data_IF_401799407538
#
_entry.id   IF_401799407538
#
_cell.length_a   1.000
_cell.length_b   1.000
_cell.length_c   1.000
_cell.angle_alpha   90.00
_cell.angle_beta   90.00
_cell.angle_gamma   90.00
#
_symmetry.space_group_name_H-M   'P 1'
#
loop_
_entity.id
_entity.type
_entity.pdbx_description
1 polymer ?
#
# COMPACT_ATOMS: atom_id res chain seq x y z
N UNK A 1 -33.79 57.02 45.86
CA UNK A 1 -33.21 56.00 46.01
C UNK A 1 -33.26 55.30 44.87
N UNK A 2 -32.66 55.12 43.44
CA UNK A 2 -32.39 54.13 42.70
C UNK A 2 -31.30 52.88 42.45
N UNK A 3 -31.05 52.11 43.64
CA UNK A 3 -30.29 51.10 43.97
C UNK A 3 -30.69 49.86 43.56
N UNK A 4 -32.17 49.79 42.85
CA UNK A 4 -32.50 48.32 42.61
C UNK A 4 -31.99 47.82 41.02
N UNK A 5 -31.31 48.70 40.10
CA UNK A 5 -31.12 48.52 38.38
C UNK A 5 -29.77 47.31 38.56
N UNK A 6 -28.77 47.45 39.44
CA UNK A 6 -27.09 46.92 38.98
C UNK A 6 -27.74 45.35 39.03
N UNK A 7 -28.55 44.86 39.85
CA UNK A 7 -29.01 43.37 39.81
C UNK A 7 -29.31 42.75 38.66
N UNK A 8 -30.22 43.84 37.57
CA UNK A 8 -30.29 43.47 36.41
C UNK A 8 -29.81 42.84 35.32
N UNK A 9 -29.35 43.95 35.43
CA UNK A 9 -27.72 43.49 34.37
C UNK A 9 -26.60 42.82 34.96
N UNK A 10 -26.54 42.25 36.11
CA UNK A 10 -25.76 41.44 36.48
C UNK A 10 -26.02 40.36 36.22
N UNK A 11 -27.07 39.94 36.23
CA UNK A 11 -28.11 38.78 35.56
C UNK A 11 -27.66 38.46 33.99
N UNK A 12 -27.90 39.55 32.90
CA UNK A 12 -27.78 39.49 31.53
C UNK A 12 -26.59 39.38 31.08
N UNK A 13 -25.65 40.08 31.99
CA UNK A 13 -23.76 39.60 31.64
C UNK A 13 -23.79 38.12 31.91
N UNK A 14 -23.82 37.36 32.77
CA UNK A 14 -23.79 35.94 32.87
C UNK A 14 -24.74 34.89 32.31
N UNK A 15 -25.80 35.52 31.38
CA UNK A 15 -26.36 35.03 30.59
C UNK A 15 -25.73 34.97 29.11
N UNK A 16 -24.99 36.15 28.85
CA UNK A 16 -24.38 36.37 27.60
C UNK A 16 -23.06 35.64 27.62
N UNK A 17 -22.76 35.63 29.15
CA UNK A 17 -21.08 34.65 28.79
C UNK A 17 -21.52 33.40 28.71
N UNK A 18 -22.71 32.73 29.66
CA UNK A 18 -23.25 31.59 29.14
C UNK A 18 -23.19 31.00 27.33
N UNK A 19 -23.83 32.03 27.17
CA UNK A 19 -24.16 31.74 25.54
C UNK A 19 -23.14 32.05 24.63
N UNK A 20 -21.72 32.67 24.68
CA UNK A 20 -21.02 32.73 24.27
C UNK A 20 -19.71 31.50 25.07
N UNK A 21 -19.79 30.76 26.14
CA UNK A 21 -19.00 29.60 26.22
C UNK A 21 -19.83 28.53 25.29
N UNK A 22 -21.60 28.38 25.23
CA UNK A 22 -22.05 27.01 24.41
C UNK A 22 -21.67 27.38 22.58
N UNK A 23 -21.92 28.29 22.62
CA UNK A 23 -21.39 28.91 21.14
C UNK A 23 -19.86 28.36 20.31
N UNK A 24 -18.94 29.02 21.51
CA UNK A 24 -17.60 28.01 21.09
C UNK A 24 -17.88 26.77 21.96
N UNK A 25 -18.27 25.88 21.99
CA UNK A 25 -18.32 24.70 22.59
C UNK A 25 -18.40 24.08 21.14
N UNK A 26 -19.66 24.66 20.70
CA UNK A 26 -20.52 23.83 19.17
C UNK A 26 -19.55 23.93 18.25
N UNK A 27 -18.78 25.39 18.25
CA UNK A 27 -17.85 25.80 17.42
C UNK A 27 -16.52 24.50 16.83
N UNK A 28 -16.43 24.39 18.41
CA UNK A 28 -15.40 23.41 18.61
C UNK A 28 -15.62 21.82 17.71
N UNK A 29 -16.91 20.81 18.09
CA UNK A 29 -17.32 20.30 17.87
C UNK A 29 -17.55 20.04 16.36
N UNK A 30 -17.85 21.08 15.84
CA UNK A 30 -18.08 21.28 14.41
C UNK A 30 -17.55 21.32 13.67
N UNK A 31 -15.73 22.12 13.89
CA UNK A 31 -14.50 21.78 13.43
C UNK A 31 -13.88 20.57 13.17
N UNK A 32 -14.16 19.83 14.44
CA UNK A 32 -13.73 18.56 14.58
C UNK A 32 -14.35 17.25 13.41
N UNK A 33 -15.71 17.55 13.53
CA UNK A 33 -16.45 17.02 12.39
C UNK A 33 -16.23 16.93 11.20
N UNK A 34 -16.06 18.40 10.42
CA UNK A 34 -15.69 18.45 9.18
C UNK A 34 -14.05 18.35 8.84
N UNK A 35 -13.20 18.28 9.73
CA UNK A 35 -11.81 17.80 9.57
C UNK A 35 -11.42 15.93 9.23
N UNK A 36 -12.81 15.44 10.61
CA UNK A 36 -12.70 14.27 10.42
C UNK A 36 -13.14 13.63 8.81
N UNK A 37 -14.10 14.37 8.54
CA UNK A 37 -14.98 13.81 7.13
C UNK A 37 -13.99 14.13 6.17
N UNK A 38 -13.05 15.39 5.85
CA UNK A 38 -12.28 15.43 5.51
C UNK A 38 -11.26 14.38 5.25
N UNK A 39 -10.69 14.16 6.31
CA UNK A 39 -9.37 13.15 6.72
C UNK A 39 -9.80 11.55 6.01
N UNK A 40 -11.25 11.57 5.75
CA UNK A 40 -11.88 10.15 5.85
C UNK A 40 -12.25 9.93 4.35
N UNK A 41 -12.24 10.97 3.58
CA UNK A 41 -12.32 10.85 2.05
C UNK A 41 -10.91 11.04 1.70
N UNK A 42 -10.18 11.74 2.05
CA UNK A 42 -8.77 12.08 1.60
C UNK A 42 -8.00 10.26 1.71
N UNK A 43 -8.30 9.91 2.68
CA UNK A 43 -8.36 8.04 2.87
C UNK A 43 -8.42 7.39 1.90
N UNK A 44 -9.93 7.40 1.25
CA UNK A 44 -10.55 6.71 0.81
C UNK A 44 -10.14 6.79 -0.85
N UNK A 45 -9.71 8.48 -1.25
CA UNK A 45 -9.24 8.71 -2.51
C UNK A 45 -7.58 7.53 -2.48
N UNK A 46 -6.76 8.01 -1.69
CA UNK A 46 -5.77 7.38 -1.38
C UNK A 46 -5.78 5.44 -1.55
N UNK A 47 -6.87 4.90 -0.92
CA UNK A 47 -6.87 3.49 -1.30
C UNK A 47 -7.38 3.17 -2.08
N UNK A 48 -8.31 3.90 -2.83
CA UNK A 48 -8.90 3.46 -4.42
C UNK A 48 -7.55 3.58 -5.40
N UNK A 49 -7.01 4.70 -5.02
CA UNK A 49 -5.02 5.10 -6.11
C UNK A 49 -4.73 3.88 -5.73
N UNK A 50 -4.19 3.69 -4.62
CA UNK A 50 -3.46 2.51 -4.02
C UNK A 50 -3.90 1.14 -5.09
N UNK A 51 -5.36 0.76 -4.82
CA UNK A 51 -5.77 -0.51 -5.28
C UNK A 51 -5.49 -0.32 -6.87
N UNK A 52 -5.31 0.80 -7.75
CA UNK A 52 -5.73 0.92 -8.66
C UNK A 52 -4.76 0.82 -9.47
N UNK A 53 -3.29 1.21 -8.86
CA UNK A 53 -2.13 0.76 -9.12
C UNK A 53 -1.49 -0.50 -8.99
N UNK A 54 -2.34 -1.60 -7.94
CA UNK A 54 -1.89 -2.96 -7.92
C UNK A 54 -2.88 -3.45 -8.94
N UNK A 55 -4.08 -2.99 -9.66
CA UNK A 55 -4.84 -3.78 -10.57
C UNK A 55 -3.64 -3.28 -11.71
N UNK A 56 -2.95 -2.49 -12.24
CA UNK A 56 -2.24 -2.56 -13.46
C UNK A 56 -0.71 -3.71 -13.62
N UNK A 57 -0.07 -3.52 -12.16
CA UNK A 57 1.22 -3.86 -11.92
C UNK A 57 1.38 -5.27 -12.46
N UNK A 58 0.51 -6.41 -13.15
CA UNK A 58 0.75 -7.79 -13.56
C UNK A 58 0.77 -7.37 -15.47
N UNK A 59 1.77 -7.25 -15.80
CA UNK A 59 2.22 -6.84 -16.81
C UNK A 59 2.75 -8.66 -17.13
N UNK A 60 2.36 -9.03 -18.10
CA UNK A 60 2.97 -10.50 -18.28
C UNK A 60 3.50 -9.85 -19.93
N UNK A 61 5.09 -10.46 -19.82
CA UNK A 61 6.00 -10.11 -21.02
C UNK A 61 6.51 -10.92 -21.50
N UNK A 62 6.55 -11.09 -22.89
CA UNK A 62 7.33 -12.39 -23.55
C UNK A 62 8.62 -12.12 -23.38
N UNK A 63 9.46 -12.81 -22.91
CA UNK A 63 10.89 -12.94 -22.75
C UNK A 63 11.41 -14.26 -23.46
N UNK A 64 12.97 -14.11 -23.55
CA UNK A 64 13.44 -15.29 -24.65
C UNK A 64 14.51 -15.60 -23.10
N UNK A 65 14.67 -16.93 -22.86
CA UNK A 65 15.62 -17.43 -21.58
C UNK A 65 15.90 -18.53 -22.27
N UNK A 66 17.60 -18.50 -22.51
CA UNK A 66 18.32 -19.82 -22.94
C UNK A 66 17.73 -20.29 -24.02
N UNK A 67 17.21 -19.26 -25.66
CA UNK A 67 16.56 -19.39 -26.38
C UNK A 67 15.24 -20.18 -26.61
N UNK A 68 14.64 -19.73 -25.53
CA UNK A 68 12.93 -20.39 -25.34
C UNK A 68 12.03 -18.78 -24.72
N UNK A 69 11.21 -18.73 -25.80
CA UNK A 69 9.96 -18.31 -25.01
C UNK A 69 9.20 -18.41 -24.13
N UNK A 70 9.12 -17.68 -23.21
CA UNK A 70 8.61 -17.68 -21.67
C UNK A 70 8.07 -16.64 -21.33
N UNK A 71 6.29 -16.73 -21.16
CA UNK A 71 6.16 -15.19 -20.32
C UNK A 71 6.28 -15.30 -18.83
N UNK A 72 6.80 -14.28 -18.81
CA UNK A 72 7.45 -13.59 -17.53
C UNK A 72 6.27 -12.47 -16.91
N UNK A 73 5.92 -12.95 -15.89
CA UNK A 73 5.47 -11.95 -15.03
C UNK A 73 6.27 -10.97 -14.20
N UNK A 74 6.14 -10.05 -14.58
CA UNK A 74 6.81 -8.43 -13.63
C UNK A 74 6.30 -7.80 -12.21
N UNK A 75 6.61 -8.57 -11.07
CA UNK A 75 6.33 -8.36 -10.14
C UNK A 75 7.04 -7.09 -9.17
N UNK A 76 7.06 -6.04 -9.50
CA UNK A 76 7.63 -4.79 -8.88
C UNK A 76 7.85 -4.61 -7.23
N UNK A 77 6.94 -5.78 -6.67
CA UNK A 77 6.81 -6.28 -5.20
C UNK A 77 8.20 -7.28 -4.84
N UNK A 78 8.32 -8.44 -5.82
CA UNK A 78 9.34 -9.41 -5.77
C UNK A 78 10.38 -9.01 -5.37
N UNK A 79 11.38 -9.28 -4.20
CA UNK A 79 12.68 -8.91 -4.28
C UNK A 79 13.75 -10.07 -5.20
N UNK A 80 12.88 -11.10 -5.64
CA UNK A 80 14.06 -11.76 -6.60
C UNK A 80 13.10 -12.64 -7.31
N UNK A 81 14.17 -12.39 -8.53
CA UNK A 81 13.40 -13.33 -9.89
C UNK A 81 13.40 -14.92 -9.65
N UNK A 82 12.09 -15.76 -9.89
CA UNK A 82 11.88 -17.57 -9.73
C UNK A 82 11.53 -17.55 -11.06
N UNK A 83 12.29 -18.48 -11.41
CA UNK A 83 11.60 -18.99 -12.80
C UNK A 83 11.25 -20.79 -12.38
N UNK A 84 10.43 -21.01 -13.33
CA UNK A 84 9.81 -22.38 -13.50
C UNK A 84 11.09 -23.48 -14.08
N UNK A 85 10.83 -24.37 -13.16
CA UNK A 85 11.61 -25.92 -13.77
C UNK A 85 11.51 -26.55 -14.81
N UNK A 86 10.46 -25.94 -15.88
CA UNK A 86 10.17 -26.06 -17.39
C UNK A 86 11.28 -24.90 -18.15
N UNK A 87 11.82 -24.37 -17.46
CA UNK A 87 12.49 -23.27 -18.33
C UNK A 87 13.70 -23.21 -18.04
N UNK A 88 14.18 -24.35 -16.25
CA UNK A 88 15.94 -24.46 -16.52
C UNK A 88 16.11 -25.61 -15.52
N UNK A 89 16.31 -26.68 -16.12
CA UNK A 89 16.98 -28.00 -15.60
C UNK A 89 17.71 -28.02 -14.48
N UNK A 90 16.77 -27.82 -13.08
CA UNK A 90 17.31 -27.96 -11.91
C UNK A 90 18.04 -29.03 -10.82
N UNK A 91 17.84 -30.15 -11.77
CA UNK A 91 18.18 -31.40 -11.31
C UNK A 91 19.69 -31.43 -10.31
N UNK A 92 20.87 -30.34 -10.89
CA UNK A 92 21.61 -30.38 -10.64
C UNK A 92 21.89 -29.28 -9.37
N UNK A 93 21.33 -28.48 -9.11
CA UNK A 93 21.53 -27.48 -8.19
C UNK A 93 21.22 -27.87 -6.91
N UNK A 94 22.01 -27.35 -5.69
CA UNK A 94 22.17 -27.68 -4.36
C UNK A 94 20.44 -26.89 -3.91
N UNK A 95 19.87 -27.57 -2.96
CA UNK A 95 18.87 -26.88 -2.60
C UNK A 95 19.15 -25.78 -1.64
N UNK A 96 18.12 -24.83 -1.92
CA UNK A 96 18.51 -23.73 -1.12
C UNK A 96 17.65 -23.84 0.48
N UNK A 97 18.25 -22.86 1.03
CA UNK A 97 17.97 -22.94 2.78
C UNK A 97 17.36 -21.79 3.17
N UNK A 98 16.63 -21.36 1.83
CA UNK A 98 15.41 -20.22 2.44
C UNK A 98 14.14 -21.26 1.73
N UNK A 99 12.94 -20.29 2.02
CA UNK A 99 11.81 -21.10 1.58
C UNK A 99 10.34 -19.60 0.81
N UNK A 100 10.35 -20.16 0.03
CA UNK A 100 9.10 -19.15 -0.92
C UNK A 100 7.66 -19.71 -0.48
N UNK A 101 7.05 -18.69 -0.30
CA UNK A 101 6.02 -19.07 0.78
C UNK A 101 4.80 -18.25 -0.34
N UNK A 102 3.73 -18.61 -0.97
CA UNK A 102 2.60 -17.97 -1.76
C UNK A 102 1.50 -17.88 -0.87
N UNK A 103 0.65 -17.11 -1.06
CA UNK A 103 -0.65 -16.01 -0.27
C UNK A 103 -1.34 -17.01 0.39
N UNK A 104 -1.54 -18.27 -0.31
CA UNK A 104 -2.16 -19.35 0.11
C UNK A 104 -1.56 -20.45 1.44
N UNK A 105 -0.60 -19.94 1.63
CA UNK A 105 0.60 -20.94 2.85
C UNK A 105 1.07 -21.57 2.21
N UNK A 106 1.09 -21.97 1.37
CA UNK A 106 2.40 -23.14 0.84
C UNK A 106 3.14 -22.31 0.73
N UNK A 107 4.43 -23.37 1.06
CA UNK A 107 5.51 -22.86 0.68
C UNK A 107 6.80 -23.86 0.02
N UNK A 108 7.47 -23.34 -0.81
CA UNK A 108 8.36 -24.20 -2.12
C UNK A 108 10.13 -24.33 -1.27
N UNK A 109 11.07 -25.16 -1.51
CA UNK A 109 12.27 -24.61 -1.11
C UNK A 109 12.55 -24.47 -2.73
N UNK A 110 13.15 -23.46 -3.27
CA UNK A 110 13.69 -22.80 -4.43
C UNK A 110 15.09 -23.77 -4.39
N UNK A 111 15.59 -24.20 -5.44
CA UNK A 111 17.20 -24.79 -5.74
C UNK A 111 17.56 -23.64 -5.82
N UNK A 112 19.29 -23.79 -5.60
CA UNK A 112 20.38 -22.68 -5.99
C UNK A 112 20.19 -22.11 -7.26
N UNK A 113 21.00 -20.66 -6.88
CA UNK A 113 21.24 -19.40 -7.38
C UNK A 113 21.16 -20.01 -9.30
N UNK A 114 20.68 -20.21 -9.76
CA UNK A 114 20.83 -20.11 -11.89
C UNK A 114 21.59 -18.71 -12.39
N UNK A 115 22.45 -18.86 -12.99
CA UNK A 115 22.76 -17.39 -13.81
C UNK A 115 22.14 -18.08 -15.15
N UNK A 116 21.39 -17.09 -15.90
CA UNK A 116 20.38 -17.02 -16.66
C UNK A 116 20.45 -15.63 -17.36
N UNK A 117 20.74 -15.71 -18.93
CA UNK A 117 20.41 -14.39 -19.39
C UNK A 117 18.98 -14.33 -20.29
N UNK A 118 18.58 -13.08 -20.01
CA UNK A 118 16.96 -12.81 -20.64
C UNK A 118 17.88 -11.54 -21.96
N UNK A 119 16.25 -12.26 -22.92
CA UNK A 119 16.08 -10.60 -23.49
C UNK A 119 14.85 -10.25 -23.84
N UNK A 120 14.90 -9.20 -23.13
CA UNK A 120 13.53 -8.01 -23.30
C UNK A 120 13.50 -7.23 -23.65
N UNK A 121 13.19 -6.88 -25.28
CA UNK A 121 13.05 -6.41 -26.17
C UNK A 121 14.58 -5.58 -26.92
N UNK A 122 14.87 -6.79 -27.05
CA UNK A 122 16.33 -6.75 -27.98
C UNK A 122 17.67 -6.23 -26.83
N UNK A 123 17.16 -5.65 -25.44
CA UNK A 123 18.62 -6.28 -24.69
C UNK A 123 18.61 -7.45 -23.65
N UNK A 124 19.91 -7.82 -23.67
CA UNK A 124 20.44 -9.32 -22.82
C UNK A 124 20.52 -8.36 -21.35
N UNK A 125 19.97 -9.46 -20.67
CA UNK A 125 20.31 -9.36 -19.32
C UNK A 125 20.85 -10.21 -18.38
N UNK A 126 21.52 -10.46 -17.72
CA UNK A 126 22.37 -11.42 -16.71
C UNK A 126 21.68 -11.49 -15.74
N UNK A 127 20.99 -12.40 -15.19
CA UNK A 127 20.06 -12.32 -14.06
C UNK A 127 20.32 -13.71 -13.28
N UNK A 128 20.46 -13.43 -11.45
CA UNK A 128 20.15 -14.55 -10.68
C UNK A 128 19.40 -14.89 -10.58
N UNK A 129 18.74 -16.30 -10.66
CA UNK A 129 16.96 -16.70 -10.59
C UNK A 129 17.54 -17.67 -9.61
N UNK A 130 16.16 -18.17 -8.94
CA UNK A 130 16.07 -19.37 -8.13
C UNK A 130 15.15 -20.52 -9.35
N UNK A 131 15.50 -21.44 -9.19
CA UNK A 131 14.74 -22.25 -9.95
C UNK A 131 13.66 -22.83 -9.42
N UNK A 132 11.75 -23.00 -9.29
CA UNK A 132 11.64 -23.73 -7.75
C UNK A 132 11.02 -24.92 -8.08
#
# INVERSE_FOLDING_TARGET
>A
MLEGSESGLKRLENLIEGWIQEIRKRRKKFRVAIVWQDLTEEVKEELVAVKQQCKECTGVVESEADGRLCPEVVDTGAAKTVVGEEVVAAQDLPVSDWQLCGVTGHCMTPRGPVIFTITVGGVEEKLHSWPT
#
